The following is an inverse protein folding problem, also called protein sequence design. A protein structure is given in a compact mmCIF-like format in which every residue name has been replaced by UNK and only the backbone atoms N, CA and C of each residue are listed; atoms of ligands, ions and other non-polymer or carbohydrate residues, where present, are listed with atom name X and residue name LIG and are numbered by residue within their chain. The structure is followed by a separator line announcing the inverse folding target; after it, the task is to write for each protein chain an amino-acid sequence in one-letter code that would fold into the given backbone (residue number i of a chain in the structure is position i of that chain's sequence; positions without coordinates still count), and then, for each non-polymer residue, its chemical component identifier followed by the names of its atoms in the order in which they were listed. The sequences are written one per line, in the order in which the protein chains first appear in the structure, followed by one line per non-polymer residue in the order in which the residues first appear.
data_IF_511736041955
#
_entry.id   IF_511736041955
#
_cell.length_a   1.000
_cell.length_b   1.000
_cell.length_c   1.000
_cell.angle_alpha   90.00
_cell.angle_beta   90.00
_cell.angle_gamma   90.00
#
_symmetry.space_group_name_H-M   'P 1'
#
loop_
_entity.id
_entity.type
_entity.pdbx_description
1 polymer ?
#
# COMPACT_ATOMS: atom_id res chain seq x y z
N UNK A 1 31.05 -39.22 -3.57
CA UNK A 1 31.50 -37.83 -3.68
C UNK A 1 30.95 -36.73 -2.66
N UNK A 2 31.57 -36.03 -2.01
CA UNK A 2 31.19 -34.89 -1.38
C UNK A 2 29.71 -33.89 -1.30
N UNK A 3 29.46 -34.01 -2.43
CA UNK A 3 28.33 -32.89 -3.16
C UNK A 3 26.96 -33.86 -3.00
N UNK A 4 26.57 -34.78 -2.54
CA UNK A 4 25.31 -35.19 -2.91
C UNK A 4 23.52 -34.50 -2.52
N UNK A 5 23.73 -33.65 -1.78
CA UNK A 5 23.18 -32.63 -0.80
C UNK A 5 23.17 -31.10 -0.58
N UNK A 6 22.31 -29.90 -1.36
CA UNK A 6 22.48 -28.87 -0.70
C UNK A 6 21.85 -28.52 0.45
N UNK A 7 22.41 -27.79 1.87
CA UNK A 7 21.75 -27.46 2.53
C UNK A 7 21.87 -26.30 3.24
N UNK A 8 20.34 -25.29 2.67
CA UNK A 8 20.46 -24.42 3.73
C UNK A 8 19.45 -24.44 4.72
N UNK A 9 20.28 -23.71 5.66
CA UNK A 9 19.97 -23.44 7.46
C UNK A 9 19.43 -22.28 7.61
N UNK A 10 18.01 -22.01 8.05
CA UNK A 10 17.67 -20.39 8.54
C UNK A 10 18.34 -20.62 9.83
N UNK A 11 18.93 -19.74 10.74
CA UNK A 11 18.86 -19.58 12.03
C UNK A 11 18.16 -18.14 12.32
N UNK A 12 16.97 -18.35 13.05
CA UNK A 12 16.20 -17.50 13.63
C UNK A 12 16.87 -17.53 15.12
N UNK A 13 17.60 -18.21 15.64
CA UNK A 13 17.82 -18.04 17.24
C UNK A 13 19.07 -18.59 17.14
N UNK A 14 20.36 -17.86 17.80
CA UNK A 14 21.69 -19.01 18.05
C UNK A 14 21.36 -20.17 19.23
N UNK A 15 21.92 -21.13 18.46
CA UNK A 15 21.80 -22.10 19.71
C UNK A 15 22.15 -23.41 18.42
N UNK A 16 21.33 -24.55 18.92
CA UNK A 16 20.81 -26.25 18.59
C UNK A 16 20.15 -25.21 16.98
N UNK A 17 20.71 -26.35 16.02
CA UNK A 17 20.02 -26.64 14.82
C UNK A 17 18.04 -26.93 15.02
N UNK A 18 17.83 -27.52 15.93
CA UNK A 18 16.68 -28.01 16.61
C UNK A 18 15.46 -27.39 16.85
N UNK A 19 16.25 -26.00 17.80
CA UNK A 19 15.70 -24.70 18.10
C UNK A 19 15.86 -23.75 17.57
N UNK A 20 16.15 -23.42 15.96
CA UNK A 20 16.64 -22.28 15.62
C UNK A 20 15.25 -22.24 14.58
N UNK A 21 14.34 -22.68 14.04
CA UNK A 21 13.34 -22.61 13.60
C UNK A 21 12.49 -21.59 13.74
N UNK A 22 11.55 -20.61 13.03
CA UNK A 22 10.26 -19.75 13.50
C UNK A 22 9.71 -20.10 14.27
N UNK A 23 8.97 -21.56 13.28
CA UNK A 23 7.93 -22.31 14.01
C UNK A 23 7.68 -22.51 15.68
N UNK A 24 8.62 -22.99 16.43
CA UNK A 24 8.84 -22.63 17.50
C UNK A 24 8.45 -21.94 18.19
N UNK A 25 8.52 -20.75 17.97
CA UNK A 25 7.99 -19.32 18.77
C UNK A 25 6.16 -19.64 18.06
N UNK A 26 5.84 -19.66 17.04
CA UNK A 26 4.49 -19.04 16.76
C UNK A 26 4.05 -20.58 16.68
N UNK A 27 4.24 -21.77 17.00
CA UNK A 27 3.56 -22.74 17.02
C UNK A 27 2.54 -22.76 18.49
N UNK A 28 2.48 -21.77 19.60
CA UNK A 28 1.69 -21.24 20.67
C UNK A 28 0.68 -20.36 20.30
N UNK A 29 1.14 -19.34 19.76
CA UNK A 29 -0.12 -18.36 19.15
C UNK A 29 -0.80 -18.68 18.45
N UNK A 30 -0.48 -20.17 17.28
CA UNK A 30 -1.29 -20.33 16.53
C UNK A 30 -2.32 -21.14 17.03
N UNK A 31 -2.06 -21.93 17.96
CA UNK A 31 -2.28 -23.15 18.78
C UNK A 31 -3.58 -22.69 19.71
N UNK A 32 -3.37 -21.16 20.35
CA UNK A 32 -4.62 -20.25 21.46
C UNK A 32 -5.50 -19.84 20.26
N UNK A 33 -4.72 -19.03 19.34
CA UNK A 33 -5.44 -18.51 18.20
C UNK A 33 -7.02 -19.68 18.26
N UNK A 34 -6.29 -20.65 17.46
CA UNK A 34 -7.59 -21.90 16.54
C UNK A 34 -8.04 -22.07 17.70
N UNK A 35 -7.92 -22.05 19.29
CA UNK A 35 -8.85 -22.84 20.30
C UNK A 35 -9.52 -21.54 20.68
N UNK A 36 -9.14 -20.32 20.41
CA UNK A 36 -9.85 -19.27 20.82
C UNK A 36 -11.29 -18.58 19.71
N UNK A 37 -10.86 -19.19 18.27
CA UNK A 37 -11.35 -18.76 17.35
C UNK A 37 -12.90 -19.88 17.67
N UNK A 38 -12.50 -21.15 18.07
CA UNK A 38 -13.47 -22.09 17.83
C UNK A 38 -14.50 -22.51 18.69
N UNK A 39 -13.68 -21.47 20.29
CA UNK A 39 -14.72 -21.49 21.48
C UNK A 39 -15.42 -20.14 21.13
N UNK A 40 -15.19 -19.15 20.81
CA UNK A 40 -15.95 -18.30 20.55
C UNK A 40 -16.79 -18.58 19.49
N UNK A 41 -16.55 -19.38 18.09
CA UNK A 41 -17.78 -19.43 17.78
C UNK A 41 -18.84 -20.70 18.43
N UNK A 42 -18.41 -21.30 19.52
CA UNK A 42 -19.53 -22.01 20.20
C UNK A 42 -20.10 -21.51 21.29
N UNK A 43 -19.31 -20.36 21.26
CA UNK A 43 -20.11 -19.23 22.42
C UNK A 43 -21.35 -18.26 21.50
N UNK A 44 -20.68 -17.63 20.05
CA UNK A 44 -22.02 -17.18 19.33
C UNK A 44 -23.18 -18.38 19.30
N UNK A 45 -22.97 -19.89 19.35
CA UNK A 45 -23.94 -20.88 18.61
C UNK A 45 -24.55 -20.59 20.24
N UNK A 46 -24.06 -20.87 21.09
CA UNK A 46 -25.19 -21.15 22.57
C UNK A 46 -25.33 -19.76 22.81
N UNK A 47 -25.04 -18.48 22.51
CA UNK A 47 -25.88 -17.22 22.83
C UNK A 47 -26.86 -16.92 21.67
N UNK A 48 -26.80 -17.94 20.00
CA UNK A 48 -27.70 -17.80 19.39
C UNK A 48 -29.11 -18.92 19.67
N UNK A 49 -28.45 -19.96 20.83
CA UNK A 49 -29.28 -20.64 20.69
C UNK A 49 -29.89 -21.30 22.84
N UNK A 50 -30.62 -20.15 22.89
CA UNK A 50 -30.37 -20.32 24.70
C UNK A 50 -30.70 -21.87 24.79
N UNK A 51 -30.07 -22.78 25.80
CA UNK A 51 -30.38 -24.29 26.56
C UNK A 51 -32.04 -23.69 27.06
N UNK A 52 -32.62 -25.08 26.11
CA UNK A 52 -34.26 -25.10 26.49
C UNK A 52 -34.04 -26.10 27.79
N UNK A 53 -35.02 -26.32 28.68
CA UNK A 53 -35.30 -27.23 29.66
C UNK A 53 -36.83 -27.65 29.62
N UNK A 54 -37.36 -28.43 29.15
CA UNK A 54 -38.67 -29.01 29.68
C UNK A 54 -38.56 -29.69 30.88
N UNK A 55 -39.51 -29.03 31.52
CA UNK A 55 -40.19 -29.64 33.48
C UNK A 55 -41.42 -30.60 32.82
N UNK A 56 -41.67 -31.79 33.43
CA UNK A 56 -42.52 -32.72 33.67
C UNK A 56 -43.05 -32.80 34.74
N UNK A 57 -44.56 -32.99 34.55
CA UNK A 57 -44.99 -33.74 36.16
C UNK A 57 -44.53 -35.10 36.51
N UNK A 58 -44.23 -35.39 38.04
CA UNK A 58 -43.76 -36.65 38.40
C UNK A 58 -45.06 -37.48 38.36
N UNK A 59 -44.69 -38.43 37.35
CA UNK A 59 -46.23 -39.62 37.23
C UNK A 59 -45.85 -39.24 35.66
N UNK A 60 -45.78 -38.34 34.54
CA UNK A 60 -45.80 -38.53 33.26
C UNK A 60 -45.55 -39.81 32.11
N UNK A 61 -46.54 -40.32 31.27
CA UNK A 61 -45.78 -41.07 30.65
C UNK A 61 -44.90 -41.10 29.90
N UNK A 62 -44.47 -41.98 28.88
CA UNK A 62 -43.40 -42.13 28.32
C UNK A 62 -43.43 -41.18 27.19
N UNK A 63 -45.14 -41.44 26.52
CA UNK A 63 -45.77 -40.40 24.95
C UNK A 63 -45.82 -39.04 25.65
N UNK A 64 -45.73 -38.85 26.67
CA UNK A 64 -46.25 -37.55 27.11
C UNK A 64 -44.54 -36.43 26.94
N UNK A 65 -43.47 -37.14 27.60
CA UNK A 65 -41.97 -36.91 27.31
C UNK A 65 -41.58 -36.80 26.12
N UNK A 66 -42.26 -37.80 24.92
CA UNK A 66 -41.64 -37.99 23.80
C UNK A 66 -42.53 -36.53 22.80
N UNK A 67 -43.91 -36.63 23.08
CA UNK A 67 -44.68 -35.60 22.61
C UNK A 67 -43.77 -34.01 23.06
N UNK A 68 -43.71 -34.04 24.51
CA UNK A 68 -42.65 -33.09 24.90
C UNK A 68 -41.28 -32.18 24.22
N UNK A 69 -40.87 -33.59 23.98
CA UNK A 69 -39.35 -33.72 23.36
C UNK A 69 -39.45 -33.18 22.09
N UNK A 70 -40.40 -33.88 21.46
CA UNK A 70 -40.86 -33.18 19.91
C UNK A 70 -41.42 -31.66 19.75
N UNK A 71 -41.89 -31.37 21.07
CA UNK A 71 -42.24 -29.98 21.06
C UNK A 71 -41.20 -28.98 21.13
N UNK A 72 -40.16 -29.35 22.42
CA UNK A 72 -38.85 -28.45 22.40
C UNK A 72 -37.96 -28.53 20.84
N UNK A 73 -38.22 -29.50 20.16
CA UNK A 73 -37.27 -29.55 18.96
C UNK A 73 -37.87 -28.46 18.02
N UNK A 74 -39.19 -28.82 17.66
CA UNK A 74 -39.90 -28.16 16.80
C UNK A 74 -39.82 -26.44 17.47
N UNK A 75 -40.34 -26.14 18.64
CA UNK A 75 -39.83 -24.58 18.89
C UNK A 75 -38.66 -24.25 18.50
N UNK A 76 -37.71 -24.98 18.20
CA UNK A 76 -36.31 -25.04 18.25
C UNK A 76 -35.91 -24.01 16.94
N UNK A 77 -36.33 -24.76 15.84
CA UNK A 77 -36.86 -24.43 14.59
C UNK A 77 -38.11 -23.23 14.23
N UNK A 78 -39.34 -23.34 15.10
CA UNK A 78 -40.11 -22.89 14.77
C UNK A 78 -40.58 -21.82 15.77
N UNK A 79 -40.77 -20.37 16.27
CA UNK A 79 -41.31 -19.96 17.18
C UNK A 79 -42.70 -20.02 17.75
N UNK A 80 -43.37 -20.95 17.38
CA UNK A 80 -44.55 -21.34 17.75
C UNK A 80 -44.74 -22.60 18.15
N UNK A 81 -45.31 -23.88 18.83
CA UNK A 81 -45.73 -24.86 19.68
C UNK A 81 -46.69 -25.11 20.50
N UNK A 82 -47.37 -25.95 20.39
CA UNK A 82 -48.73 -26.47 21.53
C UNK A 82 -48.06 -27.40 22.55
N UNK A 83 -48.08 -26.99 24.16
CA UNK A 83 -47.81 -27.40 24.98
C UNK A 83 -48.67 -28.07 25.65
N UNK A 84 -48.65 -29.43 26.72
CA UNK A 84 -49.83 -29.51 27.10
C UNK A 84 -49.68 -28.86 29.22
N UNK A 85 -51.10 -28.15 29.24
CA UNK A 85 -51.08 -27.60 30.17
C UNK A 85 -50.28 -28.18 31.69
N UNK A 86 -49.71 -27.54 31.97
CA UNK A 86 -49.05 -28.11 33.56
C UNK A 86 -47.82 -28.75 33.12
N UNK A 87 -47.07 -28.54 31.93
CA UNK A 87 -45.71 -28.37 31.59
C UNK A 87 -44.76 -27.17 31.35
N UNK A 88 -43.61 -27.01 31.68
CA UNK A 88 -43.31 -25.67 31.72
C UNK A 88 -41.90 -25.51 30.61
N UNK A 89 -41.62 -24.94 30.13
CA UNK A 89 -40.48 -25.09 29.36
C UNK A 89 -39.38 -23.56 29.51
N UNK A 90 -38.78 -23.81 30.06
CA UNK A 90 -37.42 -23.19 31.00
C UNK A 90 -36.38 -22.39 29.84
N UNK A 91 -36.45 -21.25 29.03
CA UNK A 91 -34.86 -21.02 28.30
C UNK A 91 -34.21 -20.18 29.21
N UNK A 92 -33.48 -21.28 29.97
CA UNK A 92 -32.09 -20.64 30.52
C UNK A 92 -31.16 -20.02 29.79
N UNK A 93 -31.31 -18.04 30.05
CA UNK A 93 -30.20 -17.52 29.92
C UNK A 93 -28.94 -18.27 29.79
N UNK A 94 -28.63 -17.88 28.11
CA UNK A 94 -27.01 -18.23 28.05
C UNK A 94 -25.82 -17.30 29.19
N UNK A 95 -25.22 -18.05 29.97
CA UNK A 95 -23.97 -17.21 30.73
C UNK A 95 -23.70 -15.73 30.44
N UNK A 96 -24.21 -14.57 31.44
CA UNK A 96 -23.51 -13.58 30.45
C UNK A 96 -22.03 -13.07 30.71
N UNK A 97 -21.26 -13.93 29.06
CA UNK A 97 -20.25 -13.77 28.50
C UNK A 97 -20.36 -12.80 28.07
N UNK A 98 -19.08 -12.21 28.52
CA UNK A 98 -18.35 -10.62 26.85
C UNK A 98 -17.59 -11.82 25.78
N UNK A 99 -17.75 -11.31 24.34
CA UNK A 99 -17.21 -11.96 23.68
C UNK A 99 -15.60 -11.74 23.24
N UNK A 100 -15.06 -10.02 24.68
CA UNK A 100 -14.26 -9.56 24.75
C UNK A 100 -12.91 -10.21 25.14
N UNK A 101 -12.69 -11.43 25.87
CA UNK A 101 -11.43 -12.09 26.15
C UNK A 101 -11.19 -12.90 25.26
N UNK A 102 -12.22 -13.81 24.04
CA UNK A 102 -11.82 -14.51 22.69
C UNK A 102 -11.16 -13.59 21.80
N UNK A 103 -11.59 -12.14 21.49
CA UNK A 103 -11.13 -11.17 20.27
C UNK A 103 -9.89 -11.12 20.88
N UNK A 104 -9.48 -10.51 22.18
CA UNK A 104 -8.30 -10.09 22.82
C UNK A 104 -7.25 -10.76 22.76
N UNK A 105 -7.34 -12.18 23.21
CA UNK A 105 -6.69 -13.66 23.04
C UNK A 105 -6.35 -13.57 21.44
N UNK A 106 -7.57 -13.56 20.83
CA UNK A 106 -6.87 -13.31 19.20
C UNK A 106 -6.41 -12.49 18.73
N UNK A 107 -6.22 -11.24 19.33
CA UNK A 107 -5.61 -9.95 18.99
C UNK A 107 -4.26 -10.41 19.34
N UNK A 108 -4.06 -10.69 20.73
CA UNK A 108 -2.70 -10.85 21.06
C UNK A 108 -1.80 -12.12 20.35
N UNK A 109 -2.35 -12.82 19.97
CA UNK A 109 -2.02 -13.59 19.30
C UNK A 109 -1.29 -13.54 17.79
N UNK A 110 -2.32 -12.93 17.20
CA UNK A 110 -1.84 -12.29 15.90
C UNK A 110 -0.60 -11.29 16.20
N UNK A 111 -0.86 -10.30 17.46
CA UNK A 111 0.32 -9.70 17.48
C UNK A 111 1.68 -9.95 17.65
N UNK A 112 1.39 -10.96 18.26
CA UNK A 112 2.79 -12.02 18.51
C UNK A 112 3.36 -12.70 17.40
N UNK A 113 2.52 -13.24 16.29
CA UNK A 113 3.04 -13.70 15.33
C UNK A 113 3.53 -12.58 14.10
N UNK A 114 2.59 -11.71 14.11
CA UNK A 114 2.82 -9.99 13.42
C UNK A 114 4.74 -9.83 13.88
N UNK A 115 5.00 -9.74 14.95
CA UNK A 115 6.20 -9.32 15.43
C UNK A 115 6.84 -10.58 15.41
N UNK A 116 7.02 -11.36 15.82
CA UNK A 116 7.60 -12.60 15.05
C UNK A 116 7.88 -13.09 13.94
N UNK A 117 7.50 -12.55 12.76
CA UNK A 117 7.52 -12.66 11.23
C UNK A 117 7.87 -11.54 10.67
N UNK A 118 7.34 -10.12 11.01
CA UNK A 118 7.84 -9.12 10.53
C UNK A 118 8.46 -7.98 11.42
N UNK A 119 8.85 -8.45 12.88
CA UNK A 119 9.58 -7.61 13.39
C UNK A 119 8.98 -6.20 13.88
N UNK A 120 7.28 -6.33 13.78
CA UNK A 120 6.21 -5.21 13.94
C UNK A 120 5.13 -5.59 14.01
N UNK A 121 4.53 -4.67 14.63
CA UNK A 121 3.06 -5.11 14.39
C UNK A 121 2.01 -4.42 13.91
N UNK A 122 2.83 -2.94 13.41
CA UNK A 122 2.01 -1.67 13.02
C UNK A 122 1.52 -1.57 11.62
N UNK A 123 2.20 -1.91 10.76
CA UNK A 123 2.46 -1.86 9.21
C UNK A 123 0.53 -3.00 8.78
N UNK A 124 0.22 -3.95 9.90
CA UNK A 124 -0.65 -5.08 9.86
C UNK A 124 -1.84 -4.23 10.59
N UNK A 125 -1.68 -3.63 11.10
CA UNK A 125 -2.73 -2.79 12.31
C UNK A 125 -3.06 -1.81 12.27
N UNK A 126 -3.67 -0.92 11.06
CA UNK A 126 -3.56 0.35 10.91
C UNK A 126 -4.58 0.75 11.35
N UNK A 127 -4.93 0.54 12.84
CA UNK A 127 -6.17 1.14 13.70
C UNK A 127 -6.04 2.79 13.08
N UNK A 128 -6.54 3.30 12.80
CA UNK A 128 -6.65 4.71 12.40
C UNK A 128 -6.15 6.03 12.89
N UNK A 129 -6.02 5.95 14.55
CA UNK A 129 -5.37 6.64 15.58
C UNK A 129 -4.18 6.74 15.75
N UNK A 130 -3.48 5.96 15.36
CA UNK A 130 -1.98 5.57 16.03
C UNK A 130 -0.98 5.48 14.77
N UNK A 131 -1.49 5.68 13.63
CA UNK A 131 -0.18 5.33 12.52
C UNK A 131 0.25 6.69 12.04
N UNK A 132 1.06 7.00 12.34
CA UNK A 132 1.80 8.32 11.89
C UNK A 132 3.22 7.64 10.91
N UNK A 133 2.96 8.21 10.09
CA UNK A 133 4.14 8.22 8.58
C UNK A 133 5.59 8.20 9.21
N UNK A 134 6.12 8.75 10.62
CA UNK A 134 7.29 8.32 11.27
C UNK A 134 6.99 6.69 11.73
N UNK A 135 6.25 6.80 11.94
CA UNK A 135 5.78 4.86 12.71
C UNK A 135 6.29 3.34 11.78
N UNK A 136 5.73 4.21 9.84
CA UNK A 136 5.48 3.16 9.26
C UNK A 136 6.95 3.53 8.79
N UNK A 137 7.98 4.39 8.58
CA UNK A 137 9.39 4.16 8.30
C UNK A 137 10.06 3.49 9.50
N UNK A 138 9.66 3.37 10.33
CA UNK A 138 10.90 2.76 11.09
C UNK A 138 10.26 0.73 11.13
N UNK A 139 9.15 0.59 10.63
CA UNK A 139 8.55 -0.41 10.36
C UNK A 139 9.57 -1.35 9.34
N UNK A 140 9.43 -0.23 8.26
CA UNK A 140 9.96 -0.61 6.74
C UNK A 140 11.52 -0.74 7.06
N UNK A 141 12.01 0.19 7.99
CA UNK A 141 13.68 -0.44 8.23
C UNK A 141 13.99 -1.74 8.81
N UNK A 142 13.05 -1.92 9.96
CA UNK A 142 12.92 -3.08 10.28
C UNK A 142 13.09 -4.82 9.70
N UNK A 143 11.75 -4.50 8.95
CA UNK A 143 11.67 -5.35 7.18
C UNK A 143 12.72 -5.27 6.65
N UNK A 144 13.29 -4.47 5.90
CA UNK A 144 14.50 -4.17 5.38
C UNK A 144 15.86 -4.85 5.75
N UNK A 145 15.88 -4.83 7.67
CA UNK A 145 16.73 -5.46 8.32
C UNK A 145 16.96 -6.42 8.22
N UNK A 146 15.51 -7.18 8.86
CA UNK A 146 15.50 -8.69 8.56
C UNK A 146 15.43 -9.84 7.04
N UNK A 147 15.00 -8.35 6.28
CA UNK A 147 15.36 -8.96 4.79
C UNK A 147 16.84 -9.12 4.18
N UNK A 148 18.20 -7.92 4.79
CA UNK A 148 18.55 -7.99 4.63
C UNK A 148 19.70 -9.46 5.34
N UNK A 149 19.02 -9.11 6.39
CA UNK A 149 19.85 -11.06 7.33
C UNK A 149 19.36 -12.03 6.50
N UNK A 150 18.17 -12.36 6.06
CA UNK A 150 17.55 -13.71 5.39
C UNK A 150 18.80 -13.35 4.03
N UNK A 151 18.72 -12.73 3.18
CA UNK A 151 19.89 -12.11 2.23
C UNK A 151 21.15 -12.60 2.24
N UNK A 152 21.90 -12.73 3.67
CA UNK A 152 23.18 -13.32 3.94
C UNK A 152 23.24 -14.47 4.24
N UNK A 153 21.97 -14.97 4.56
CA UNK A 153 21.96 -16.39 5.33
C UNK A 153 21.97 -17.48 4.15
N UNK A 154 21.05 -17.07 3.00
CA UNK A 154 21.07 -17.67 1.74
C UNK A 154 22.45 -17.92 1.09
N UNK A 155 23.57 -16.84 1.07
CA UNK A 155 24.45 -16.61 0.35
C UNK A 155 25.27 -17.75 1.01
N UNK A 156 25.38 -18.17 2.37
CA UNK A 156 26.15 -19.30 2.52
C UNK A 156 25.79 -20.84 1.71
N UNK A 157 24.71 -20.74 1.35
CA UNK A 157 23.60 -22.53 0.06
C UNK A 157 24.24 -21.80 -1.04
N UNK A 158 24.54 -20.57 -1.62
CA UNK A 158 25.27 -20.39 -3.30
C UNK A 158 26.37 -20.40 -3.09
N UNK A 159 27.50 -19.77 -2.03
CA UNK A 159 28.98 -20.35 -1.84
C UNK A 159 29.25 -21.69 -2.17
N UNK A 160 28.30 -22.38 -1.05
CA UNK A 160 28.48 -24.29 -1.27
C UNK A 160 28.09 -24.61 -2.73
N UNK A 161 27.01 -24.38 -3.36
CA UNK A 161 26.98 -24.54 -4.61
C UNK A 161 28.16 -24.33 -5.41
N UNK A 162 28.48 -23.23 -5.49
CA UNK A 162 29.90 -22.34 -6.24
C UNK A 162 30.67 -23.11 -6.45
N UNK A 163 31.82 -23.54 -4.63
CA UNK A 163 32.45 -24.69 -4.26
C UNK A 163 32.48 -25.61 -4.92
N UNK A 164 31.09 -26.26 -4.86
CA UNK A 164 30.79 -27.69 -5.52
C UNK A 164 31.23 -27.69 -7.30
N UNK A 165 30.49 -26.18 -7.62
CA UNK A 165 30.90 -26.47 -9.63
C UNK A 165 32.28 -26.42 -9.36
N UNK A 166 32.92 -25.76 -9.05
CA UNK A 166 34.14 -25.50 -9.51
C UNK A 166 35.02 -26.89 -9.35
N UNK A 167 34.60 -27.29 -7.91
CA UNK A 167 35.45 -28.76 -7.70
C UNK A 167 34.85 -30.00 -8.60
N UNK A 168 33.83 -29.74 -9.45
CA UNK A 168 33.68 -30.34 -10.43
C UNK A 168 34.29 -30.78 -11.79
N UNK A 169 34.75 -29.16 -11.87
CA UNK A 169 35.48 -28.67 -12.67
C UNK A 169 36.83 -29.22 -12.94
N UNK A 170 37.32 -29.27 -11.88
CA UNK A 170 39.11 -29.44 -11.61
C UNK A 170 39.32 -28.39 -10.62
N UNK A 171 38.65 -27.50 -9.81
CA UNK A 171 39.63 -26.15 -9.78
C UNK A 171 39.52 -26.76 -8.14
N UNK A 172 40.57 -26.47 -7.61
CA UNK A 172 40.93 -26.13 -6.45
C UNK A 172 40.98 -24.37 -5.58
N UNK A 173 40.26 -24.23 -5.05
CA UNK A 173 40.22 -23.05 -5.06
C UNK A 173 39.72 -23.03 -3.37
N UNK A 174 40.89 -22.37 -2.51
CA UNK A 174 40.21 -22.07 -0.88
C UNK A 174 39.28 -21.24 -1.20
N UNK A 175 38.22 -21.59 0.16
CA UNK A 175 37.16 -21.39 -0.34
C UNK A 175 36.92 -19.57 0.44
N UNK A 176 38.08 -18.75 1.02
CA UNK A 176 38.20 -17.49 0.45
C UNK A 176 37.76 -16.74 -0.44
N UNK A 177 38.42 -17.12 -1.32
CA UNK A 177 38.99 -16.56 -2.52
C UNK A 177 37.50 -17.20 -3.93
N UNK A 178 36.59 -18.21 -3.23
CA UNK A 178 35.17 -18.38 -3.95
C UNK A 178 34.58 -16.83 -4.50
N UNK A 179 34.29 -16.89 -5.60
CA UNK A 179 33.38 -16.29 -6.32
C UNK A 179 32.06 -15.84 -5.49
N UNK A 180 31.53 -15.15 -4.82
CA UNK A 180 30.49 -14.35 -3.83
C UNK A 180 29.38 -13.75 -4.50
N UNK A 181 28.18 -14.92 -4.25
CA UNK A 181 26.78 -14.33 -4.88
C UNK A 181 26.24 -13.49 -3.60
N UNK A 182 25.90 -12.03 -4.15
CA UNK A 182 26.21 -10.74 -3.04
C UNK A 182 24.66 -10.80 -3.47
N UNK A 183 23.22 -10.56 -2.71
CA UNK A 183 22.12 -10.14 -3.12
C UNK A 183 22.11 -7.98 -2.91
N UNK A 184 21.64 -7.94 -4.05
CA UNK A 184 21.34 -6.14 -3.60
C UNK A 184 20.43 -6.18 -3.22
N UNK A 185 20.42 -5.86 -1.62
CA UNK A 185 20.01 -4.87 -0.70
C UNK A 185 20.18 -3.47 -0.46
N UNK A 186 20.78 -3.39 -1.68
CA UNK A 186 20.74 -1.31 -1.01
C UNK A 186 19.24 -0.81 -0.46
N UNK A 187 19.51 0.06 0.38
CA UNK A 187 18.30 0.94 0.46
C UNK A 187 18.40 2.08 -0.23
N UNK A 188 17.22 2.10 -1.51
CA UNK A 188 17.27 3.41 -2.27
C UNK A 188 16.88 4.52 -1.85
N UNK A 189 17.70 5.78 -1.63
CA UNK A 189 16.89 6.79 -1.67
C UNK A 189 15.51 7.38 -2.86
N UNK A 190 14.63 8.20 -2.06
CA UNK A 190 14.42 8.83 -3.11
C UNK A 190 14.43 10.02 -3.89
N UNK A 191 14.64 9.91 -5.18
CA UNK A 191 15.76 10.65 -5.99
C UNK A 191 15.25 11.92 -5.93
N UNK A 192 14.18 12.23 -5.46
CA UNK A 192 13.77 13.41 -5.23
C UNK A 192 14.13 14.66 -3.69
N UNK A 193 13.74 13.93 -2.79
CA UNK A 193 14.46 14.43 -1.57
C UNK A 193 15.56 14.11 -1.57
N UNK A 194 16.44 13.16 -1.91
CA UNK A 194 17.91 13.21 -2.21
C UNK A 194 18.67 14.30 -2.78
N UNK A 195 18.15 14.85 -4.42
CA UNK A 195 18.29 15.34 -4.95
C UNK A 195 18.82 17.08 -4.90
N UNK A 196 17.26 17.39 -3.96
CA UNK A 196 17.23 18.99 -3.63
C UNK A 196 18.20 18.81 -1.83
N UNK A 197 18.39 17.56 -1.54
CA UNK A 197 19.18 17.98 -0.45
C UNK A 197 20.77 18.18 -0.79
N UNK A 198 21.08 17.53 -1.75
CA UNK A 198 22.74 17.53 -2.05
C UNK A 198 23.02 18.91 -2.69
N UNK A 199 21.96 18.90 -3.80
CA UNK A 199 21.99 20.41 -4.43
C UNK A 199 21.96 21.74 -3.45
N UNK A 200 20.97 21.90 -2.37
CA UNK A 200 21.14 22.37 -1.23
C UNK A 200 22.50 22.70 -0.71
N UNK A 201 22.81 22.03 -0.33
CA UNK A 201 24.88 21.45 0.69
C UNK A 201 25.46 22.01 -0.81
N UNK A 202 25.86 21.36 -2.30
CA UNK A 202 26.83 21.98 -2.92
C UNK A 202 26.30 23.47 -2.90
N UNK A 203 25.39 24.47 -3.10
CA UNK A 203 25.01 25.24 -3.20
C UNK A 203 25.44 26.40 -2.02
N UNK A 204 25.12 25.56 -0.85
CA UNK A 204 25.95 26.24 0.76
C UNK A 204 27.27 26.38 0.43
N UNK A 205 27.81 25.59 -0.21
CA UNK A 205 29.68 25.59 -0.55
C UNK A 205 30.14 24.35 -0.04
N UNK A 206 29.48 23.30 0.10
CA UNK A 206 29.77 22.16 0.62
C UNK A 206 30.34 21.28 -0.87
N UNK A 207 32.29 21.98 -0.56
CA UNK A 207 32.78 20.75 -1.72
C UNK A 207 33.14 19.09 -1.57
N UNK A 208 32.78 18.51 -0.60
CA UNK A 208 33.43 17.64 -0.17
C UNK A 208 32.95 16.41 -0.71
N UNK A 209 31.68 16.39 -1.26
CA UNK A 209 30.53 15.15 -1.80
C UNK A 209 30.89 14.63 -2.78
N UNK A 210 31.83 13.51 -3.04
CA UNK A 210 32.25 12.96 -4.35
C UNK A 210 30.72 12.23 -4.88
N UNK A 211 31.59 12.67 -6.37
CA UNK A 211 30.16 11.96 -7.15
C UNK A 211 29.86 10.43 -7.17
N UNK A 212 30.95 9.55 -7.21
CA UNK A 212 30.56 7.99 -6.72
C UNK A 212 29.65 7.70 -5.40
N UNK A 213 29.58 9.08 -4.44
CA UNK A 213 28.84 8.53 -3.40
C UNK A 213 27.55 8.77 -3.79
N UNK A 214 27.27 9.37 -4.69
CA UNK A 214 25.67 9.79 -4.81
C UNK A 214 25.55 8.79 -6.23
N UNK A 215 26.01 8.59 -6.77
CA UNK A 215 25.87 7.19 -7.71
C UNK A 215 25.47 5.52 -6.91
N UNK A 216 25.92 5.77 -5.74
CA UNK A 216 25.88 4.50 -4.66
C UNK A 216 24.61 4.86 -3.99
N UNK A 217 24.58 6.03 -3.63
CA UNK A 217 23.41 6.27 -2.85
C UNK A 217 21.76 5.95 -3.31
N UNK A 218 22.12 6.70 -5.09
CA UNK A 218 20.78 6.52 -5.63
C UNK A 218 20.59 5.22 -6.51
N UNK A 219 21.34 4.22 -6.16
CA UNK A 219 21.60 3.09 -7.18
C UNK A 219 21.64 3.22 -8.61
N UNK A 220 22.08 4.71 -8.93
CA UNK A 220 22.69 4.74 -10.45
C UNK A 220 23.92 4.39 -11.05
N UNK A 221 24.07 3.57 -12.12
CA UNK A 221 24.95 2.93 -12.73
C UNK A 221 26.04 3.63 -12.89
N UNK A 222 27.57 3.82 -13.00
CA UNK A 222 28.42 4.56 -13.44
C UNK A 222 28.69 3.81 -14.60
N UNK A 223 28.40 5.04 -15.86
CA UNK A 223 28.20 4.47 -17.35
C UNK A 223 29.42 3.91 -17.26
N UNK A 224 29.72 3.20 -17.85
CA UNK A 224 30.87 1.66 -18.74
C UNK A 224 31.83 2.21 -19.95
N UNK A 225 33.00 3.18 -19.99
CA UNK A 225 33.14 3.75 -21.31
C UNK A 225 32.67 4.81 -22.14
N UNK A 226 31.91 4.46 -22.74
CA UNK A 226 31.02 5.26 -24.22
C UNK A 226 29.71 5.08 -23.82
N UNK A 227 28.91 4.17 -23.08
CA UNK A 227 27.53 3.94 -22.78
C UNK A 227 26.80 5.45 -22.44
N UNK A 228 25.68 5.43 -23.51
CA UNK A 228 24.97 6.79 -23.65
C UNK A 228 24.10 7.32 -22.05
N UNK A 229 24.92 8.44 -22.02
CA UNK A 229 24.11 8.92 -20.97
C UNK A 229 22.83 10.29 -21.29
N UNK A 230 22.23 10.18 -20.28
CA UNK A 230 21.20 11.24 -20.34
C UNK A 230 21.59 12.44 -20.39
N UNK A 231 21.49 13.63 -21.40
CA UNK A 231 22.17 14.68 -21.50
C UNK A 231 20.79 15.59 -20.90
N UNK A 232 21.20 16.76 -19.92
CA UNK A 232 20.22 18.17 -19.75
C UNK A 232 19.62 18.41 -21.14
N UNK A 233 18.42 19.04 -21.39
CA UNK A 233 18.14 19.76 -22.34
C UNK A 233 19.02 20.84 -22.99
N UNK A 234 19.66 20.85 -23.64
CA UNK A 234 20.74 22.25 -23.81
C UNK A 234 19.85 23.31 -23.38
N UNK A 235 20.13 24.21 -22.44
CA UNK A 235 20.06 25.78 -22.03
C UNK A 235 19.94 26.56 -23.28
N UNK A 236 18.98 26.45 -23.90
CA UNK A 236 19.40 27.18 -25.78
C UNK A 236 19.56 28.84 -24.77
N UNK A 237 20.63 29.09 -24.54
CA UNK A 237 21.24 30.38 -24.22
C UNK A 237 20.60 31.84 -25.25
N UNK A 238 19.82 32.51 -24.63
CA UNK A 238 19.58 33.25 -25.94
C UNK A 238 20.08 34.06 -26.42
N UNK A 239 20.44 34.34 -27.57
CA UNK A 239 21.70 34.98 -28.10
C UNK A 239 21.44 36.33 -27.43
N UNK A 240 22.37 36.69 -27.28
CA UNK A 240 22.83 38.07 -26.64
C UNK A 240 22.71 39.11 -28.36
N UNK A 241 22.34 40.22 -28.34
CA UNK A 241 21.80 40.83 -29.56
C UNK A 241 23.40 41.28 -30.27
N UNK A 242 23.88 40.68 -31.27
CA UNK A 242 24.78 41.03 -31.97
C UNK A 242 24.56 42.05 -32.70
N UNK A 243 24.88 43.07 -32.45
CA UNK A 243 25.02 44.11 -33.43
C UNK A 243 25.26 43.91 -35.08
N UNK A 244 24.33 44.23 -35.74
CA UNK A 244 23.62 43.74 -36.94
C UNK A 244 24.58 44.54 -38.18
N UNK A 245 26.47 44.37 -38.49
CA UNK A 245 26.92 44.19 -39.18
C UNK A 245 26.42 43.61 -40.62
N UNK A 246 25.53 44.03 -41.14
CA UNK A 246 25.38 43.62 -42.46
C UNK A 246 26.64 43.86 -43.84
N UNK A 247 27.23 42.18 -43.80
CA UNK A 247 27.75 42.04 -45.16
C UNK A 247 27.31 41.05 -45.33
N UNK A 248 26.43 41.02 -46.60
CA UNK A 248 26.09 40.15 -47.40
C UNK A 248 26.83 39.09 -47.33
N UNK A 249 27.02 37.94 -47.31
CA UNK A 249 27.87 36.56 -47.95
C UNK A 249 26.80 35.78 -47.93
N UNK A 250 26.12 35.64 -48.85
CA UNK A 250 24.63 34.02 -49.24
C UNK A 250 25.13 32.88 -48.93
N UNK A 251 25.65 32.16 -48.12
CA UNK A 251 25.55 30.56 -48.30
C UNK A 251 24.83 29.72 -47.52
N UNK A 252 23.74 29.50 -48.26
CA UNK A 252 22.88 27.98 -48.29
C UNK A 252 22.80 27.36 -47.85
N UNK A 253 22.38 26.89 -46.49
CA UNK A 253 22.85 25.39 -45.73
C UNK A 253 21.29 25.42 -45.06
N UNK A 254 20.07 24.68 -45.73
CA UNK A 254 19.82 23.73 -45.48
C UNK A 254 20.31 22.90 -44.42
N UNK A 255 18.83 22.65 -43.69
CA UNK A 255 18.19 21.91 -42.54
C UNK A 255 17.33 22.79 -41.76
N UNK A 256 16.06 22.47 -42.27
CA UNK A 256 14.75 22.05 -41.52
C UNK A 256 13.95 21.03 -41.60
N UNK A 257 14.06 20.16 -40.69
CA UNK A 257 13.38 19.31 -39.82
C UNK A 257 11.86 19.91 -39.92
N UNK A 258 10.91 20.04 -41.03
CA UNK A 258 9.34 20.21 -40.74
C UNK A 258 8.97 19.80 -39.60
N UNK A 259 8.61 20.44 -38.42
CA UNK A 259 7.55 19.42 -37.67
C UNK A 259 6.42 19.97 -38.42
N UNK A 260 5.51 19.30 -39.12
CA UNK A 260 4.21 19.70 -39.44
C UNK A 260 3.37 19.80 -38.07
N UNK A 261 3.80 21.39 -37.86
CA UNK A 261 2.71 21.99 -37.28
C UNK A 261 1.21 22.31 -37.66
N UNK A 262 0.26 21.46 -36.99
CA UNK A 262 -0.97 21.67 -37.56
C UNK A 262 -1.96 22.76 -37.33
N UNK A 263 -1.83 23.84 -38.52
CA UNK A 263 -2.30 25.82 -38.54
C UNK A 263 -3.40 25.34 -37.61
N UNK A 264 -4.29 24.22 -37.50
CA UNK A 264 -5.25 24.41 -36.62
C UNK A 264 -5.03 24.32 -35.18
N UNK A 265 -4.21 23.69 -34.87
CA UNK A 265 -3.40 23.42 -33.57
C UNK A 265 -2.86 24.75 -33.18
N UNK A 266 -2.22 25.62 -34.17
CA UNK A 266 -1.30 26.56 -33.91
C UNK A 266 -2.38 27.92 -33.40
N UNK A 267 -3.33 27.85 -34.26
CA UNK A 267 -4.80 28.54 -34.19
C UNK A 267 -5.55 29.10 -32.72
N UNK A 268 -5.87 27.37 -32.27
CA UNK A 268 -6.52 27.37 -31.15
C UNK A 268 -5.38 27.65 -30.06
N UNK A 269 -3.84 27.56 -30.15
CA UNK A 269 -3.23 28.36 -28.71
C UNK A 269 -3.08 29.63 -28.72
N UNK A 270 -3.14 29.89 -29.83
CA UNK A 270 -3.16 31.46 -30.17
C UNK A 270 -4.54 32.41 -29.48
N UNK A 271 -5.67 31.41 -30.09
CA UNK A 271 -7.16 31.89 -29.34
C UNK A 271 -6.75 32.69 -28.15
N UNK A 272 -7.54 33.49 -28.15
CA UNK A 272 -7.46 34.72 -26.58
C UNK A 272 -8.22 33.16 -25.15
N UNK A 273 -7.58 32.76 -24.62
CA UNK A 273 -8.01 32.34 -23.17
C UNK A 273 -9.07 33.35 -22.78
N UNK A 274 -9.74 32.34 -21.98
CA UNK A 274 -11.15 33.10 -21.14
C UNK A 274 -10.88 33.31 -19.67
N UNK A 275 -9.47 32.67 -18.90
CA UNK A 275 -9.34 32.71 -17.93
C UNK A 275 -10.13 32.72 -16.88
N UNK A 276 -10.39 34.20 -16.67
CA UNK A 276 -10.67 35.36 -15.46
C UNK A 276 -12.23 34.51 -15.65
N UNK A 277 -12.32 34.64 -16.99
CA UNK A 277 -14.34 34.28 -16.24
C UNK A 277 -14.54 33.01 -16.01
N UNK A 278 -13.87 32.04 -16.09
CA UNK A 278 -13.76 30.48 -15.65
C UNK A 278 -13.03 30.61 -14.35
N UNK A 279 -12.04 30.98 -13.93
CA UNK A 279 -11.39 31.29 -12.79
C UNK A 279 -12.84 32.18 -12.14
N UNK A 280 -13.21 33.37 -12.63
CA UNK A 280 -14.34 34.25 -11.71
C UNK A 280 -15.28 33.18 -11.01
N UNK A 281 -16.02 31.93 -12.12
CA UNK A 281 -16.67 31.17 -11.85
C UNK A 281 -16.65 30.10 -10.47
N UNK A 282 -14.92 29.95 -11.24
CA UNK A 282 -14.74 28.30 -10.18
C UNK A 282 -14.57 28.90 -8.80
N UNK A 283 -14.39 30.46 -8.47
CA UNK A 283 -14.14 30.92 -6.77
C UNK A 283 -15.49 31.21 -6.19
N UNK A 284 -16.80 31.72 -7.39
CA UNK A 284 -17.97 31.57 -7.02
C UNK A 284 -18.52 30.27 -6.60
N UNK A 285 -18.41 29.25 -7.12
CA UNK A 285 -18.32 27.63 -7.02
C UNK A 285 -17.91 27.23 -5.75
N UNK A 286 -16.53 27.39 -5.31
CA UNK A 286 -15.72 27.39 -4.00
C UNK A 286 -16.10 27.90 -3.08
N UNK A 287 -16.69 29.33 -3.33
CA UNK A 287 -16.59 30.17 -1.87
C UNK A 287 -17.24 29.69 -0.89
N UNK A 288 -18.37 28.82 -0.57
CA UNK A 288 -18.58 28.72 0.43
C UNK A 288 -18.29 27.32 1.69
N UNK A 289 -17.50 26.97 0.59
CA UNK A 289 -16.35 25.47 0.81
C UNK A 289 -15.36 26.16 1.14
N UNK A 290 -14.80 27.46 1.39
CA UNK A 290 -13.52 28.76 1.61
C UNK A 290 -14.09 28.89 2.84
N UNK A 291 -15.07 29.50 3.20
CA UNK A 291 -15.91 30.26 4.34
C UNK A 291 -15.79 28.63 5.75
N UNK A 292 -16.38 28.28 5.12
CA UNK A 292 -16.65 26.87 6.05
C UNK A 292 -15.34 26.26 6.64
N UNK A 293 -14.30 26.00 5.92
CA UNK A 293 -12.85 26.06 6.28
C UNK A 293 -12.02 26.88 7.35
N UNK A 294 -13.20 28.38 6.86
CA UNK A 294 -12.36 29.37 7.54
C UNK A 294 -13.13 29.68 9.11
N UNK A 295 -14.20 29.26 8.83
CA UNK A 295 -14.84 28.73 10.47
C UNK A 295 -14.51 27.35 11.56
N UNK A 296 -13.10 27.00 11.32
CA UNK A 296 -12.58 26.07 11.99
C UNK A 296 -12.82 24.82 12.05
N UNK A 297 -13.59 24.13 11.39
CA UNK A 297 -14.07 22.87 11.34
C UNK A 297 -13.24 21.99 10.89
N UNK A 298 -12.84 20.71 11.51
CA UNK A 298 -12.17 19.65 11.19
C UNK A 298 -12.25 19.31 9.61
N UNK A 299 -11.48 18.81 9.16
CA UNK A 299 -11.36 18.32 7.39
C UNK A 299 -13.12 17.48 7.57
N UNK A 300 -12.85 16.64 8.27
CA UNK A 300 -14.11 15.28 8.21
C UNK A 300 -15.64 16.16 7.78
N UNK A 301 -15.72 16.87 9.01
CA UNK A 301 -16.65 18.03 8.76
C UNK A 301 -16.71 18.66 7.61
N UNK A 302 -16.46 19.40 7.15
CA UNK A 302 -15.79 19.95 6.01
C UNK A 302 -16.37 19.77 4.43
N UNK A 303 -16.37 17.81 4.80
CA UNK A 303 -16.36 17.23 3.49
C UNK A 303 -17.54 16.22 3.72
N UNK A 304 -18.37 16.47 4.72
CA UNK A 304 -19.40 16.08 4.69
C UNK A 304 -20.49 17.36 4.48
N UNK A 305 -20.35 18.72 4.83
CA UNK A 305 -20.85 19.66 4.45
C UNK A 305 -20.81 19.58 2.73
N UNK A 306 -19.65 19.44 2.18
CA UNK A 306 -19.51 19.53 0.79
C UNK A 306 -20.78 18.32 0.01
N UNK A 307 -20.57 16.84 0.74
CA UNK A 307 -21.41 16.40 0.26
C UNK A 307 -22.76 16.61 0.39
N UNK A 308 -23.11 17.31 1.55
CA UNK A 308 -24.83 18.10 1.50
C UNK A 308 -25.11 19.25 0.81
N UNK A 309 -23.83 19.80 0.41
CA UNK A 309 -24.39 20.96 -0.67
C UNK A 309 -24.23 20.72 -1.89
N UNK A 310 -24.21 20.02 -2.34
CA UNK A 310 -23.66 19.32 -3.64
C UNK A 310 -25.47 19.79 -4.32
N UNK A 311 -26.60 19.62 -4.04
CA UNK A 311 -27.45 20.02 -4.88
C UNK A 311 -28.05 21.12 -4.77
N UNK A 312 -27.10 21.99 -4.29
CA UNK A 312 -27.32 23.34 -4.17
C UNK A 312 -26.06 24.54 -4.79
N UNK A 313 -25.66 23.69 -5.50
CA UNK A 313 -24.65 24.84 -5.88
C UNK A 313 -24.52 25.11 -7.22
N UNK A 314 -24.88 26.73 -7.40
CA UNK A 314 -24.76 26.85 -8.50
C UNK A 314 -23.78 27.26 -9.86
N UNK A 315 -23.80 26.19 -10.74
CA UNK A 315 -23.13 25.65 -11.86
C UNK A 315 -23.38 25.93 -13.00
N UNK A 316 -24.21 26.75 -12.90
CA UNK A 316 -25.17 26.76 -14.54
C UNK A 316 -24.15 28.04 -15.34
N UNK A 317 -23.59 29.15 -15.00
CA UNK A 317 -22.38 29.65 -15.45
C UNK A 317 -21.26 29.00 -16.17
N UNK A 318 -20.52 27.67 -15.04
CA UNK A 318 -19.54 27.20 -15.87
C UNK A 318 -20.09 26.48 -16.72
N UNK A 319 -21.11 25.38 -16.66
CA UNK A 319 -21.95 24.82 -17.69
C UNK A 319 -21.92 25.79 -19.04
N UNK A 320 -22.25 26.61 -18.97
CA UNK A 320 -22.57 27.61 -20.03
C UNK A 320 -21.30 28.20 -20.84
N UNK A 321 -19.91 28.09 -19.88
CA UNK A 321 -18.75 28.61 -20.86
C UNK A 321 -18.18 27.12 -21.46
N UNK A 322 -18.09 25.97 -20.56
CA UNK A 322 -17.63 24.42 -21.48
C UNK A 322 -18.82 24.53 -22.29
N UNK A 323 -19.57 24.61 -22.35
CA UNK A 323 -20.75 24.86 -23.70
C UNK A 323 -20.61 25.46 -24.95
N UNK A 324 -20.02 27.14 -24.71
CA UNK A 324 -19.13 27.72 -25.39
C UNK A 324 -18.21 27.28 -26.20
N UNK A 325 -17.13 26.95 -25.12
CA UNK A 325 -15.80 26.40 -25.36
C UNK A 325 -15.68 25.20 -26.32
N UNK A 326 -17.06 24.16 -26.10
CA UNK A 326 -17.23 23.26 -26.82
C UNK A 326 -17.69 23.15 -27.99
N UNK A 327 -18.65 24.65 -28.00
CA UNK A 327 -18.87 24.78 -29.38
C UNK A 327 -18.16 25.25 -30.02
N UNK A 328 -17.06 26.37 -29.84
CA UNK A 328 -16.15 27.02 -30.14
C UNK A 328 -15.50 25.96 -31.02
N UNK A 329 -14.32 24.76 -30.04
CA UNK A 329 -13.80 24.04 -30.68
C UNK A 329 -14.67 23.23 -31.90
N UNK A 330 -15.74 22.58 -31.91
CA UNK A 330 -16.47 22.14 -32.71
C UNK A 330 -16.88 22.27 -34.16
N UNK A 331 -17.25 23.56 -33.70
CA UNK A 331 -17.18 24.66 -35.28
C UNK A 331 -16.11 24.73 -35.73
N UNK A 332 -14.78 25.05 -34.93
CA UNK A 332 -13.13 25.20 -35.72
C UNK A 332 -12.72 23.73 -36.39
N UNK A 333 -12.97 22.74 -35.47
CA UNK A 333 -12.25 21.42 -36.06
C UNK A 333 -13.84 21.10 -37.15
N UNK A 334 -14.77 21.84 -37.48
CA UNK A 334 -15.59 21.04 -38.58
C UNK A 334 -15.33 22.20 -39.88
N UNK A 335 -14.55 23.52 -39.41
CA UNK A 335 -14.14 24.29 -40.69
C UNK A 335 -12.43 24.27 -40.74
N UNK A 336 -11.68 23.79 -40.40
CA UNK A 336 -10.13 23.56 -40.57
C UNK A 336 -10.25 21.63 -41.11
N UNK A 337 -11.42 21.32 -41.20
CA UNK A 337 -11.59 19.33 -41.83
C UNK A 337 -11.59 19.14 -43.17
N UNK A 338 -11.51 20.41 -43.72
CA UNK A 338 -12.13 19.89 -45.31
C UNK A 338 -10.54 21.18 -46.33
N UNK A 339 -9.30 20.92 -45.24
CA UNK A 339 -8.38 21.89 -46.11
C UNK A 339 -7.33 21.27 -46.18
#
# INVERSE_FOLDING_TARGET
MPFGWMVHKHNAKTGFTGQSGLYRVLVWPYLFKNFAVRDLAEFLEIYGLPARVGKYMAGATDQDKDALFEALVTLGHNAAGIIPQGTDIDFKSAASGQADPFVAMMDWCERTQSKVILGATLTSQADGKTSTNALGNVHNDVRHDILVSDAKQLHGFFSSMIDMLLRINGYEISRRRLPKFVFDTRDIEEIASFSTGVKNLVESGVKSIPASWVHKKLGIPVPQKDEAVLEAPAQVSSPSPVALNQRFRRIAALTTAAELSDPAQEALDNGRPVPEKITAAMEKLIAPLVAALQDGKLPDEAMDIIAGSYPDLDDSELVTLLEQALFVSDVWGRLNSDA
#
